data_IF_995342832634
#
_entry.id   IF_995342832634
#
_cell.length_a   1.000
_cell.length_b   1.000
_cell.length_c   1.000
_cell.angle_alpha   90.00
_cell.angle_beta   90.00
_cell.angle_gamma   90.00
#
_symmetry.space_group_name_H-M   'P 1'
#
loop_
_entity.id
_entity.type
_entity.pdbx_description
1 polymer ?
#
# COMPACT_ATOMS: atom_id res chain seq x y z
N UNK A 1 5.59 8.49 -44.56
CA UNK A 1 6.21 8.66 -43.32
C UNK A 1 4.81 9.02 -42.41
N UNK A 2 4.56 7.84 -41.54
CA UNK A 2 3.59 7.88 -40.19
C UNK A 2 4.06 8.05 -38.91
N UNK A 3 3.52 9.51 -38.42
CA UNK A 3 4.04 9.64 -37.09
C UNK A 3 2.84 8.42 -36.21
N UNK A 4 3.63 7.36 -35.33
CA UNK A 4 2.93 6.54 -34.67
C UNK A 4 3.12 7.58 -32.80
N UNK A 5 1.93 8.40 -32.83
CA UNK A 5 1.95 8.71 -31.11
C UNK A 5 2.18 7.61 -30.38
N UNK A 6 3.87 8.04 -29.81
CA UNK A 6 3.59 6.96 -28.86
C UNK A 6 2.86 7.52 -27.32
N UNK A 7 1.72 6.55 -27.60
CA UNK A 7 0.96 6.54 -25.76
C UNK A 7 2.15 6.45 -24.48
N UNK A 8 2.53 7.47 -24.38
CA UNK A 8 3.00 7.53 -22.82
C UNK A 8 2.92 7.02 -21.96
N UNK A 9 2.73 5.63 -21.37
CA UNK A 9 2.70 5.01 -20.47
C UNK A 9 2.95 5.68 -18.79
N UNK A 10 3.44 7.15 -18.88
CA UNK A 10 3.62 8.17 -17.57
C UNK A 10 2.57 8.56 -17.06
N UNK A 11 1.88 9.03 -17.74
CA UNK A 11 -0.12 9.78 -17.21
C UNK A 11 -0.72 9.40 -16.02
N UNK A 12 -0.69 7.93 -16.41
CA UNK A 12 -1.57 7.11 -15.50
C UNK A 12 -0.85 6.45 -13.77
N UNK A 13 0.31 6.87 -13.81
CA UNK A 13 1.49 6.70 -12.70
C UNK A 13 1.08 7.73 -11.42
N UNK A 14 0.88 9.00 -11.93
CA UNK A 14 0.69 10.51 -11.06
C UNK A 14 -0.13 10.45 -10.70
N UNK A 15 -1.34 9.86 -10.72
CA UNK A 15 -2.69 10.40 -9.89
C UNK A 15 -2.77 9.23 -8.48
N UNK A 16 -2.22 8.16 -9.08
CA UNK A 16 -2.42 6.94 -7.75
C UNK A 16 -1.62 7.53 -6.66
N UNK A 17 0.08 7.62 -6.89
CA UNK A 17 0.80 7.89 -5.76
C UNK A 17 0.44 8.83 -4.58
N UNK A 18 -0.74 9.82 -5.04
CA UNK A 18 -1.45 11.08 -4.18
C UNK A 18 -2.13 10.46 -3.08
N UNK A 19 -2.50 9.11 -3.76
CA UNK A 19 -3.92 8.91 -2.14
C UNK A 19 -3.41 7.77 -1.40
N UNK A 20 -2.32 7.37 -1.36
CA UNK A 20 -1.62 5.86 0.08
C UNK A 20 -0.77 7.05 0.90
N UNK A 21 -1.92 6.68 1.79
CA UNK A 21 -1.69 7.19 3.25
C UNK A 21 -1.15 6.21 4.07
N UNK A 22 -0.71 6.56 5.71
CA UNK A 22 -0.23 5.85 6.52
C UNK A 22 -1.33 5.16 6.97
N UNK A 23 -1.98 4.11 7.81
CA UNK A 23 -2.98 3.67 8.49
C UNK A 23 -3.95 2.92 7.32
N UNK A 24 -3.45 3.37 5.66
CA UNK A 24 -4.34 2.16 4.66
C UNK A 24 -3.84 1.19 4.64
N UNK A 25 -5.32 0.50 4.32
CA UNK A 25 -4.47 -1.29 3.35
C UNK A 25 -4.84 -1.20 1.77
N UNK A 26 -3.65 -2.13 1.40
CA UNK A 26 -3.07 -1.81 0.39
C UNK A 26 -3.30 -3.50 0.03
N UNK A 27 -2.97 -3.44 -1.55
CA UNK A 27 -2.63 -4.74 -2.38
C UNK A 27 -1.26 -4.51 -2.64
N UNK A 28 -0.61 -5.57 -3.57
CA UNK A 28 0.39 -5.20 -4.80
C UNK A 28 -0.25 -5.28 -5.95
N UNK A 29 -0.17 -4.42 -6.65
CA UNK A 29 -0.85 -4.35 -8.21
C UNK A 29 -0.54 -5.74 -8.71
N UNK A 30 0.75 -6.17 -8.67
CA UNK A 30 1.37 -6.91 -9.35
C UNK A 30 1.07 -8.75 -8.89
N UNK A 31 0.51 -8.74 -7.74
CA UNK A 31 0.59 -9.65 -7.04
C UNK A 31 -0.68 -9.92 -6.00
N UNK A 32 -2.10 -10.60 -6.51
CA UNK A 32 -2.98 -10.43 -5.35
C UNK A 32 -2.86 -11.55 -4.55
N UNK A 33 -1.57 -11.68 -3.38
CA UNK A 33 -1.64 -12.41 -2.10
C UNK A 33 -2.23 -11.54 -0.91
N UNK A 34 -1.86 -10.51 -0.77
CA UNK A 34 -1.69 -10.14 0.67
C UNK A 34 -2.07 -8.63 0.63
N UNK A 35 -3.15 -8.55 1.64
CA UNK A 35 -3.48 -7.52 2.22
C UNK A 35 -1.91 -6.58 2.94
N UNK A 36 -1.82 -6.04 3.00
CA UNK A 36 -0.53 -5.03 3.69
C UNK A 36 -1.51 -3.90 4.53
N UNK A 37 -1.07 -3.49 5.32
CA UNK A 37 -1.29 -1.89 6.51
C UNK A 37 -0.17 -0.73 6.10
N UNK A 38 -0.21 0.26 5.46
CA UNK A 38 0.84 1.24 4.79
C UNK A 38 1.14 1.17 6.69
N UNK A 39 2.96 1.70 6.42
CA UNK A 39 3.37 2.37 7.88
C UNK A 39 3.84 3.47 7.28
N UNK A 40 4.88 3.77 7.60
CA UNK A 40 5.67 5.17 7.31
C UNK A 40 5.66 5.41 5.81
N UNK A 41 5.17 6.82 5.02
CA UNK A 41 5.71 7.23 4.16
C UNK A 41 6.70 7.42 4.74
N UNK A 42 7.80 7.25 3.50
CA UNK A 42 9.73 6.92 2.52
C UNK A 42 9.64 8.18 1.84
N UNK A 43 10.39 8.86 1.88
CA UNK A 43 10.93 9.37 0.22
C UNK A 43 11.12 8.81 -0.78
N UNK A 44 11.39 9.18 -2.32
CA UNK A 44 11.50 8.78 -3.40
C UNK A 44 10.04 8.32 -4.10
N UNK A 45 9.07 8.25 -3.31
CA UNK A 45 7.85 6.97 -3.67
C UNK A 45 8.07 5.93 -3.29
N UNK A 46 8.44 5.70 -1.75
CA UNK A 46 8.27 4.74 -1.13
C UNK A 46 7.75 4.47 -0.13
N UNK A 47 6.96 3.32 0.81
CA UNK A 47 6.56 3.18 1.55
C UNK A 47 6.75 2.20 2.69
N UNK A 48 6.69 2.11 4.31
CA UNK A 48 6.53 1.19 4.79
C UNK A 48 5.38 0.29 4.28
N UNK A 49 5.21 -0.92 4.63
CA UNK A 49 3.86 -2.12 4.58
C UNK A 49 3.92 -3.03 5.99
N UNK A 50 2.87 -3.31 6.56
CA UNK A 50 3.20 -4.46 7.59
C UNK A 50 2.14 -4.96 7.45
N UNK A 51 2.51 -6.53 7.50
CA UNK A 51 1.58 -8.15 7.37
C UNK A 51 2.52 -8.63 8.10
N UNK A 52 1.18 -9.67 8.23
CA UNK A 52 1.73 -10.92 8.91
C UNK A 52 0.78 -11.88 9.91
N UNK A 53 0.34 -12.76 10.56
CA UNK A 53 -0.48 -13.71 10.74
C UNK A 53 0.39 -13.81 12.52
N UNK A 54 1.30 -13.63 12.24
CA UNK A 54 1.57 -13.62 14.04
C UNK A 54 3.05 -12.71 14.64
N UNK A 55 3.06 -12.41 15.19
CA UNK A 55 3.55 -11.27 15.87
C UNK A 55 4.81 -11.92 16.11
N UNK A 56 6.24 -11.01 16.07
CA UNK A 56 6.13 -9.84 15.73
C UNK A 56 6.26 -9.45 14.64
N UNK A 57 5.12 -8.34 14.05
CA UNK A 57 5.25 -8.19 12.73
C UNK A 57 6.23 -7.96 11.78
N UNK A 58 6.23 -8.22 10.65
CA UNK A 58 7.25 -7.61 9.63
C UNK A 58 7.27 -6.28 8.45
N UNK A 59 8.06 -5.84 8.78
CA UNK A 59 7.49 -4.57 8.29
C UNK A 59 8.73 -4.53 7.08
N UNK A 60 8.04 -4.10 5.94
CA UNK A 60 8.69 -4.18 4.78
C UNK A 60 8.30 -2.46 3.54
N UNK A 61 9.69 -2.67 2.76
CA UNK A 61 9.33 -1.30 2.02
C UNK A 61 8.90 -1.83 1.09
N UNK A 62 8.01 -0.68 0.32
CA UNK A 62 7.58 -1.45 -1.02
C UNK A 62 7.49 0.52 -1.80
N UNK A 63 7.15 0.05 -3.13
CA UNK A 63 7.27 1.67 -3.79
C UNK A 63 5.77 1.54 -3.92
N UNK A 64 5.29 3.14 -3.92
CA UNK A 64 3.99 3.32 -3.39
C UNK A 64 3.17 3.03 -5.15
N UNK A 65 4.01 3.14 -6.11
CA UNK A 65 3.39 2.66 -7.82
C UNK A 65 3.23 1.69 -7.69
N UNK A 66 3.72 0.70 -6.74
CA UNK A 66 2.73 -0.69 -6.97
C UNK A 66 1.94 -1.06 -6.20
N UNK A 67 1.40 -0.38 -5.34
CA UNK A 67 0.38 -0.62 -4.32
C UNK A 67 -1.02 0.09 -4.89
N UNK A 68 -2.10 -0.50 -4.46
CA UNK A 68 -3.26 -0.23 -4.54
C UNK A 68 -4.21 -0.13 -3.54
N UNK A 69 -4.70 1.21 -3.29
CA UNK A 69 -5.95 0.80 -1.82
C UNK A 69 -7.06 -0.15 -2.06
N UNK A 70 -7.12 -0.88 -0.98
CA UNK A 70 -8.36 -1.83 -0.73
C UNK A 70 -9.41 -0.71 -1.08
N UNK A 71 -10.49 -1.55 -1.71
CA UNK A 71 -11.98 -1.12 -2.12
C UNK A 71 -12.87 -1.33 -1.08
N UNK A 72 -13.75 -0.72 -0.96
CA UNK A 72 -14.52 -1.00 0.21
C UNK A 72 -15.01 -2.63 0.08
N UNK A 73 -15.48 -3.20 -1.00
CA UNK A 73 -15.69 -4.28 -1.34
C UNK A 73 -14.74 -5.79 -0.67
N UNK A 74 -13.55 -5.31 -0.45
CA UNK A 74 -12.39 -5.75 -0.42
C UNK A 74 -12.14 -5.52 1.34
N UNK A 75 -12.63 -4.45 2.08
CA UNK A 75 -12.32 -4.03 3.70
C UNK A 75 -12.88 -5.63 4.51
N UNK A 76 -13.53 -6.31 4.12
CA UNK A 76 -14.04 -7.29 4.78
C UNK A 76 -12.38 -8.22 5.49
N UNK A 77 -11.57 -8.87 4.05
CA UNK A 77 -10.35 -9.23 4.53
C UNK A 77 -9.40 -8.83 5.74
N UNK A 78 -9.77 -7.75 5.81
CA UNK A 78 -8.69 -7.18 7.26
C UNK A 78 -9.75 -6.87 8.51
N UNK A 79 -11.08 -7.30 8.42
CA UNK A 79 -11.37 -7.24 9.44
C UNK A 79 -11.57 -8.63 10.62
N UNK A 80 -10.11 -8.41 11.12
CA UNK A 80 -9.46 -9.21 12.14
C UNK A 80 -9.04 -9.08 13.37
N UNK A 81 -9.03 -10.18 14.23
CA UNK A 81 -8.28 -9.33 15.16
C UNK A 81 -6.25 -9.07 14.69
N UNK A 82 -5.68 -9.64 14.17
CA UNK A 82 -4.85 -9.76 13.54
C UNK A 82 -4.26 -8.33 13.13
N UNK A 83 -5.39 -7.83 11.94
CA UNK A 83 -5.31 -6.66 11.62
C UNK A 83 -5.58 -5.46 12.18
N UNK A 84 -6.23 -5.51 12.96
CA UNK A 84 -6.51 -4.55 14.11
C UNK A 84 -5.19 -4.18 15.08
N UNK A 85 -4.94 -5.42 15.31
CA UNK A 85 -3.21 -5.50 15.88
C UNK A 85 -1.60 -4.41 15.29
N UNK A 86 -2.63 -5.17 14.41
CA UNK A 86 -1.28 -4.54 12.72
C UNK A 86 -0.89 -2.55 12.86
N UNK A 87 -2.99 -2.45 12.86
CA UNK A 87 -3.09 -1.01 12.12
C UNK A 87 -3.12 -0.66 13.72
N UNK A 88 -3.23 -0.84 15.03
CA UNK A 88 -2.76 -0.35 16.60
C UNK A 88 -0.92 -0.42 16.58
N UNK A 89 -0.41 -1.42 15.67
CA UNK A 89 0.87 -0.82 15.95
C UNK A 89 1.63 -0.13 14.96
N UNK A 90 1.41 0.07 13.61
CA UNK A 90 1.56 1.04 12.70
C UNK A 90 1.03 2.60 13.84
N UNK A 91 -0.12 2.62 13.88
CA UNK A 91 -0.89 4.38 14.70
C UNK A 91 0.13 4.51 15.96
N UNK A 92 0.72 3.67 17.09
CA UNK A 92 1.76 3.65 17.71
C UNK A 92 2.72 4.33 16.91
N UNK A 93 3.45 3.74 16.10
CA UNK A 93 4.91 4.32 15.47
C UNK A 93 5.05 5.27 14.25
N UNK A 94 3.87 5.90 14.35
CA UNK A 94 3.24 7.17 13.73
C UNK A 94 3.10 8.36 14.51
N UNK A 95 2.61 8.19 15.93
CA UNK A 95 2.82 9.28 16.97
C UNK A 95 3.84 9.62 17.12
N UNK A 96 4.89 9.73 17.05
CA UNK A 96 6.06 9.79 17.47
C UNK A 96 6.75 10.96 16.66
#
# INVERSE_FOLDING_TARGET
>A
MFKTKRDDPAQNASNLTSEIQPGMWVYETSTPLLPMCVGRMLGFGMCEVVYGKYKPFQVYKRRIATLRPLKKTEMHIVDNANCREILQTVRQSLSF
#
